data_IF_732795799147
#
_entry.id   IF_732795799147
#
_cell.length_a   1.000
_cell.length_b   1.000
_cell.length_c   1.000
_cell.angle_alpha   90.00
_cell.angle_beta   90.00
_cell.angle_gamma   90.00
#
_symmetry.space_group_name_H-M   'P 1'
#
loop_
_entity.id
_entity.type
_entity.pdbx_description
1 polymer ?
#
# COMPACT_ATOMS: atom_id res chain seq x y z
N UNK A 1 -19.00 21.57 -16.00
CA UNK A 1 -18.30 21.85 -16.25
C UNK A 1 -18.12 19.99 -16.99
N UNK A 2 -17.85 20.17 -18.56
CA UNK A 2 -17.54 18.75 -18.82
C UNK A 2 -16.50 18.75 -20.37
N UNK A 3 -15.18 17.76 -20.01
CA UNK A 3 -14.40 18.17 -20.46
C UNK A 3 -13.53 16.70 -21.09
N UNK A 4 -14.24 16.69 -22.43
CA UNK A 4 -13.59 15.07 -23.17
C UNK A 4 -12.36 15.21 -23.21
N UNK A 5 -11.06 16.34 -23.40
CA UNK A 5 -9.75 16.42 -23.43
C UNK A 5 -8.93 16.45 -22.35
N UNK A 6 -10.16 16.39 -21.18
CA UNK A 6 -9.24 16.76 -19.70
C UNK A 6 -9.48 18.07 -19.60
N UNK A 7 -9.12 18.11 -18.03
CA UNK A 7 -9.29 19.71 -17.75
C UNK A 7 -8.47 19.92 -16.11
N UNK A 8 -8.04 21.30 -16.79
CA UNK A 8 -7.02 21.83 -15.43
C UNK A 8 -7.45 22.76 -14.77
N UNK A 9 -7.54 22.44 -13.50
CA UNK A 9 -8.18 23.51 -12.21
C UNK A 9 -6.55 24.37 -11.69
N UNK A 10 -6.26 25.39 -12.04
CA UNK A 10 -5.11 25.49 -11.59
C UNK A 10 -5.84 27.19 -10.95
N UNK A 11 -4.76 27.58 -9.80
CA UNK A 11 -4.80 28.76 -9.11
C UNK A 11 -3.34 29.15 -9.39
N UNK A 12 -2.23 28.87 -9.94
CA UNK A 12 -1.32 29.20 -10.62
C UNK A 12 -1.59 30.71 -11.68
N UNK A 13 -0.71 31.62 -11.25
CA UNK A 13 -1.00 32.87 -12.17
C UNK A 13 -0.45 32.93 -13.17
N UNK A 14 -0.93 33.76 -14.24
CA UNK A 14 -0.29 34.15 -15.54
C UNK A 14 -1.00 35.38 -16.20
N UNK A 15 -0.15 36.07 -15.81
CA UNK A 15 0.37 37.73 -15.88
C UNK A 15 0.43 38.07 -17.19
N UNK A 16 -0.81 38.50 -17.42
CA UNK A 16 -1.42 39.24 -18.77
C UNK A 16 -1.18 38.37 -20.02
N UNK A 17 -1.94 37.02 -19.09
CA UNK A 17 -2.32 35.84 -20.11
C UNK A 17 -1.36 35.46 -20.93
N UNK A 18 0.66 35.84 -20.77
CA UNK A 18 1.17 36.02 -21.88
C UNK A 18 1.81 34.38 -22.14
N UNK A 19 1.06 33.08 -21.41
CA UNK A 19 1.27 31.45 -21.70
C UNK A 19 0.57 31.10 -22.14
N UNK A 20 1.01 29.74 -22.63
CA UNK A 20 -0.28 28.81 -23.09
C UNK A 20 -1.49 29.12 -22.28
N UNK A 21 -3.02 28.61 -23.01
CA UNK A 21 -3.72 28.60 -22.48
C UNK A 21 -3.78 27.00 -21.08
N UNK A 22 -3.44 25.89 -21.57
CA UNK A 22 -2.61 24.93 -21.26
C UNK A 22 -1.25 24.70 -20.36
N UNK A 23 -1.25 26.04 -20.14
CA UNK A 23 0.38 25.70 -19.40
C UNK A 23 0.25 24.78 -18.09
N UNK A 24 0.67 23.15 -18.15
CA UNK A 24 1.06 22.25 -17.27
C UNK A 24 2.12 22.42 -16.33
N UNK A 25 2.92 22.94 -17.20
CA UNK A 25 4.32 23.12 -16.23
C UNK A 25 4.71 23.07 -15.07
N UNK A 26 4.05 23.82 -14.17
CA UNK A 26 3.84 23.92 -12.84
C UNK A 26 3.26 22.32 -11.91
N UNK A 27 2.01 21.87 -12.87
CA UNK A 27 1.76 20.45 -11.92
C UNK A 27 2.37 19.50 -12.42
N UNK A 28 3.52 19.27 -13.92
CA UNK A 28 3.94 18.69 -14.34
C UNK A 28 5.24 18.11 -13.39
N UNK A 29 5.88 19.32 -13.07
CA UNK A 29 7.24 19.36 -11.93
C UNK A 29 6.99 18.34 -10.60
N UNK A 30 5.42 19.24 -10.37
CA UNK A 30 4.74 18.13 -9.03
C UNK A 30 4.79 16.63 -8.92
N UNK A 31 4.22 16.56 -10.10
CA UNK A 31 3.66 14.68 -10.69
C UNK A 31 5.44 14.25 -10.95
N UNK A 32 6.39 14.91 -11.39
CA UNK A 32 7.19 14.17 -11.30
C UNK A 32 7.90 14.27 -9.97
N UNK A 33 8.17 14.84 -9.32
CA UNK A 33 8.87 15.03 -7.73
C UNK A 33 7.62 13.83 -6.85
N UNK A 34 6.85 13.72 -7.37
CA UNK A 34 5.65 12.39 -5.96
C UNK A 34 6.42 10.78 -6.54
N UNK A 35 6.11 11.15 -8.52
CA UNK A 35 6.70 9.66 -9.19
C UNK A 35 8.01 9.49 -8.42
N UNK A 36 9.10 10.69 -8.53
CA UNK A 36 10.43 10.02 -8.06
C UNK A 36 10.21 9.44 -6.66
N UNK A 37 9.21 10.33 -5.79
CA UNK A 37 9.38 10.12 -4.66
C UNK A 37 8.73 8.71 -4.31
N UNK A 38 7.81 8.00 -5.13
CA UNK A 38 6.66 6.84 -5.22
C UNK A 38 8.47 5.30 -5.60
N UNK A 39 9.49 6.19 -6.58
CA UNK A 39 9.98 4.95 -7.06
C UNK A 39 11.23 4.79 -6.16
N UNK A 40 11.94 5.83 -5.40
CA UNK A 40 12.50 5.65 -4.37
C UNK A 40 12.27 4.39 -3.42
N UNK A 41 11.24 4.88 -2.82
CA UNK A 41 10.55 4.19 -1.45
C UNK A 41 9.79 2.72 -2.09
N UNK A 42 9.52 2.89 -3.36
CA UNK A 42 8.80 1.24 -3.51
C UNK A 42 10.19 0.17 -4.07
N UNK A 43 11.32 1.08 -4.85
CA UNK A 43 12.70 0.26 -4.37
C UNK A 43 13.42 0.09 -3.39
N UNK A 44 13.17 1.14 -2.06
CA UNK A 44 13.54 0.46 -0.76
C UNK A 44 12.85 -0.15 -0.36
N UNK A 45 11.71 -0.24 -0.13
CA UNK A 45 10.54 -1.53 -0.05
C UNK A 45 11.18 -2.88 -0.22
N UNK A 46 11.00 -3.05 -1.39
CA UNK A 46 11.53 -4.42 -2.00
C UNK A 46 12.89 -4.78 -1.90
N UNK A 47 13.68 -3.73 -1.43
CA UNK A 47 15.01 -4.32 -0.96
C UNK A 47 15.17 -4.80 0.31
N UNK A 48 14.24 -4.39 0.82
CA UNK A 48 13.54 -4.85 2.49
C UNK A 48 12.92 -5.92 2.88
N UNK A 49 11.97 -6.97 1.36
CA UNK A 49 11.29 -7.69 1.18
C UNK A 49 9.69 -7.21 1.99
N UNK A 50 9.61 -5.74 1.85
CA UNK A 50 7.95 -5.20 1.60
C UNK A 50 8.11 -4.97 0.35
N UNK A 51 6.71 -4.88 0.23
CA UNK A 51 5.67 -4.56 -0.77
C UNK A 51 6.14 -3.46 -1.82
N UNK A 52 6.08 -3.30 -3.34
CA UNK A 52 6.31 -2.24 -4.06
C UNK A 52 5.03 -1.53 -4.08
N UNK A 53 5.15 -0.37 -4.47
CA UNK A 53 3.99 0.72 -4.58
C UNK A 53 3.66 0.52 -6.08
N UNK A 54 2.74 -0.27 -6.34
CA UNK A 54 2.37 -0.35 -7.77
C UNK A 54 1.81 0.62 -8.30
N UNK A 55 1.25 1.59 -7.78
CA UNK A 55 0.54 2.85 -8.53
C UNK A 55 1.35 4.30 -9.06
N UNK A 56 3.01 3.60 -8.85
CA UNK A 56 3.57 4.70 -9.88
C UNK A 56 3.39 4.56 -11.02
N UNK A 57 2.58 3.81 -11.74
CA UNK A 57 2.88 3.57 -12.96
C UNK A 57 1.51 4.73 -13.48
N UNK A 58 0.57 4.85 -12.81
CA UNK A 58 -0.24 5.91 -13.00
C UNK A 58 -0.26 6.88 -12.81
N UNK A 59 0.31 7.31 -11.82
CA UNK A 59 1.61 8.53 -11.63
C UNK A 59 2.51 9.06 -12.91
N UNK A 60 2.98 7.94 -13.74
CA UNK A 60 3.67 8.31 -14.72
C UNK A 60 3.10 8.89 -15.78
N UNK A 61 2.13 7.68 -16.44
CA UNK A 61 1.12 8.62 -17.70
C UNK A 61 0.51 9.44 -17.34
N UNK A 62 -0.33 9.76 -15.97
CA UNK A 62 -0.63 11.13 -16.48
C UNK A 62 0.56 12.16 -15.93
N UNK A 63 2.09 12.55 -16.13
CA UNK A 63 3.01 13.05 -16.52
C UNK A 63 3.21 13.59 -17.68
N UNK A 64 3.46 12.09 -18.38
CA UNK A 64 3.64 11.81 -19.77
C UNK A 64 2.55 11.96 -20.80
N UNK A 65 1.16 12.18 -20.41
CA UNK A 65 0.36 12.49 -21.15
C UNK A 65 0.15 14.02 -20.95
N UNK A 66 0.46 14.45 -19.99
CA UNK A 66 0.65 16.10 -19.81
C UNK A 66 1.56 16.71 -20.39
N UNK A 67 2.34 16.48 -21.26
CA UNK A 67 3.57 16.32 -22.04
C UNK A 67 2.97 16.54 -23.78
N UNK A 68 1.96 15.92 -24.04
CA UNK A 68 0.93 16.25 -25.35
C UNK A 68 0.87 17.51 -26.11
N UNK A 69 0.99 17.65 -26.84
CA UNK A 69 0.99 19.14 -28.02
C UNK A 69 0.04 19.07 -29.02
N UNK A 70 -0.85 19.71 -28.72
CA UNK A 70 -2.06 19.67 -30.31
C UNK A 70 -1.11 20.84 -31.38
N UNK A 71 -1.08 20.19 -32.49
CA UNK A 71 -0.81 21.17 -33.36
C UNK A 71 -0.07 20.32 -34.74
N UNK A 72 0.01 20.76 -35.80
CA UNK A 72 0.55 19.88 -36.92
C UNK A 72 1.98 20.22 -37.23
N UNK A 73 2.70 19.78 -36.66
CA UNK A 73 4.63 19.89 -37.30
C UNK A 73 4.89 18.33 -38.26
N UNK A 74 3.80 17.41 -38.01
CA UNK A 74 3.85 16.30 -38.49
C UNK A 74 3.31 15.93 -39.72
N UNK A 75 3.13 17.35 -40.60
CA UNK A 75 2.39 16.90 -42.43
C UNK A 75 2.93 18.18 -43.04
N UNK A 76 4.28 18.62 -42.71
CA UNK A 76 4.61 19.26 -44.19
C UNK A 76 5.92 18.76 -44.39
N UNK A 77 5.71 17.34 -45.25
CA UNK A 77 6.53 17.22 -46.69
C UNK A 77 6.93 18.20 -47.25
N UNK A 78 8.29 17.94 -47.63
CA UNK A 78 9.31 18.80 -48.15
C UNK A 78 8.45 19.30 -49.76
N UNK A 79 8.46 20.48 -50.07
CA UNK A 79 7.65 20.88 -51.35
C UNK A 79 7.16 22.04 -51.70
N UNK A 80 6.88 22.75 -50.90
CA UNK A 80 5.93 23.94 -51.30
C UNK A 80 6.93 25.28 -50.55
N UNK A 81 6.49 26.23 -51.42
CA UNK A 81 7.20 27.62 -51.09
C UNK A 81 6.36 28.55 -49.96
N UNK A 82 7.27 28.62 -48.82
CA UNK A 82 6.75 29.11 -47.17
C UNK A 82 6.84 30.88 -47.23
N UNK A 83 6.97 31.32 -48.23
CA UNK A 83 7.67 33.14 -47.96
C UNK A 83 6.36 33.32 -47.68
N UNK A 84 5.61 33.49 -47.79
CA UNK A 84 4.25 33.74 -46.91
C UNK A 84 3.89 33.38 -45.96
N UNK A 85 4.04 32.21 -45.36
CA UNK A 85 3.95 31.17 -44.01
C UNK A 85 4.54 31.56 -42.98
N UNK A 86 5.90 32.56 -43.26
CA UNK A 86 6.59 32.87 -42.56
C UNK A 86 6.19 33.80 -41.77
N UNK A 87 6.06 35.20 -42.57
CA UNK A 87 5.21 36.14 -41.94
C UNK A 87 3.65 35.83 -41.09
N UNK A 88 3.29 34.77 -41.03
CA UNK A 88 2.04 34.62 -40.31
C UNK A 88 2.61 33.93 -39.06
N UNK A 89 3.82 33.27 -39.09
CA UNK A 89 4.18 32.59 -38.36
C UNK A 89 5.11 33.97 -36.77
N UNK A 90 5.56 35.21 -37.41
CA UNK A 90 6.14 35.79 -36.78
C UNK A 90 4.98 36.99 -35.67
N UNK A 91 3.78 36.73 -35.84
CA UNK A 91 2.39 37.58 -34.99
C UNK A 91 1.29 35.89 -34.65
N UNK A 92 1.29 35.04 -35.37
CA UNK A 92 0.24 34.29 -34.98
C UNK A 92 1.04 33.11 -34.50
N UNK A 93 0.68 32.11 -33.22
CA UNK A 93 1.27 31.01 -32.74
C UNK A 93 1.57 30.48 -33.59
N UNK A 94 2.79 29.03 -33.58
CA UNK A 94 3.37 27.99 -34.63
C UNK A 94 2.69 26.77 -34.65
N UNK A 95 1.15 26.95 -34.29
CA UNK A 95 0.64 25.66 -34.57
C UNK A 95 0.20 24.89 -33.37
N UNK A 96 1.40 25.03 -32.28
CA UNK A 96 1.66 23.81 -31.87
C UNK A 96 0.84 24.82 -30.54
N UNK A 97 -0.21 24.22 -29.76
CA UNK A 97 -0.22 24.07 -27.95
C UNK A 97 -0.50 23.10 -27.36
N UNK A 98 -0.07 23.38 -26.16
CA UNK A 98 -0.20 22.09 -24.57
C UNK A 98 -1.49 21.80 -25.09
N UNK A 99 -1.16 20.42 -24.81
CA UNK A 99 -2.26 19.80 -24.63
C UNK A 99 -2.46 18.40 -24.07
N UNK A 100 -3.79 17.49 -23.23
CA UNK A 100 -3.33 16.08 -22.53
C UNK A 100 -3.82 15.01 -24.04
N UNK A 101 -3.12 13.84 -23.77
CA UNK A 101 -3.14 12.74 -24.23
C UNK A 101 -4.27 12.17 -24.28
N UNK A 102 -4.84 12.27 -22.45
CA UNK A 102 -5.85 11.86 -22.23
C UNK A 102 -6.63 12.31 -21.25
N UNK A 103 -7.56 12.04 -21.02
CA UNK A 103 -8.67 13.48 -20.14
C UNK A 103 -8.66 12.82 -18.86
N UNK A 104 -7.33 13.64 -18.85
CA UNK A 104 -7.19 13.73 -16.90
C UNK A 104 -7.96 15.25 -16.35
N UNK A 105 -7.86 14.93 -15.52
CA UNK A 105 -8.25 15.96 -14.33
C UNK A 105 -7.06 16.08 -13.06
N UNK A 106 -6.34 17.17 -13.39
CA UNK A 106 -5.54 17.59 -12.97
C UNK A 106 -5.89 19.31 -11.72
N UNK A 107 -5.96 18.45 -10.76
CA UNK A 107 -5.88 20.06 -9.46
C UNK A 107 -4.59 20.38 -9.00
N UNK A 108 -4.46 21.77 -9.55
CA UNK A 108 -3.17 22.53 -8.85
C UNK A 108 -2.85 24.04 -8.23
N UNK A 109 -2.46 24.00 -7.26
CA UNK A 109 -2.45 24.94 -6.38
C UNK A 109 -1.08 25.37 -6.14
N UNK A 110 -0.84 26.63 -5.71
CA UNK A 110 0.49 26.84 -4.98
C UNK A 110 0.94 26.86 -3.25
N UNK A 111 -0.33 27.37 -3.42
CA UNK A 111 -0.83 27.51 -1.11
C UNK A 111 -1.58 26.03 -0.84
N UNK A 112 -2.09 25.47 -2.04
CA UNK A 112 -2.70 23.84 -1.03
C UNK A 112 -4.25 23.82 -1.61
N UNK A 113 -4.87 22.79 -1.45
CA UNK A 113 -5.86 22.19 -2.00
C UNK A 113 -6.66 22.17 -0.88
N UNK A 114 -7.95 21.93 -0.41
CA UNK A 114 -8.39 22.00 0.60
C UNK A 114 -9.98 21.20 0.18
N UNK A 115 -10.91 20.07 0.38
CA UNK A 115 -11.77 20.13 0.57
C UNK A 115 -12.65 19.22 1.87
N UNK A 116 -13.39 20.18 2.25
CA UNK A 116 -14.31 20.09 3.33
C UNK A 116 -15.81 20.14 3.08
N UNK A 117 -16.46 19.12 4.08
CA UNK A 117 -17.74 18.74 4.00
C UNK A 117 -18.22 18.73 5.26
N UNK A 118 -19.48 18.74 5.68
CA UNK A 118 -20.20 18.75 7.36
C UNK A 118 -20.46 17.57 7.21
N UNK A 119 -21.06 16.36 5.63
CA UNK A 119 -21.55 15.55 5.85
C UNK A 119 -20.15 14.28 5.38
N UNK A 120 -20.45 13.97 4.30
CA UNK A 120 -19.61 12.80 4.05
C UNK A 120 -18.44 12.91 2.61
N UNK A 121 -17.47 12.34 2.60
CA UNK A 121 -16.64 12.58 1.47
C UNK A 121 -16.23 11.16 1.54
N UNK A 122 -16.95 10.25 -0.19
CA UNK A 122 -16.57 9.38 -1.02
C UNK A 122 -15.85 9.52 -2.06
N UNK A 123 -14.90 8.69 -1.95
CA UNK A 123 -13.35 8.22 -3.04
C UNK A 123 -13.68 7.10 -3.35
N UNK A 124 -14.14 6.44 -4.69
CA UNK A 124 -14.22 4.85 -5.25
C UNK A 124 -13.43 5.33 -6.39
N UNK A 125 -12.96 4.43 -6.90
CA UNK A 125 -12.17 4.13 -8.01
C UNK A 125 -12.15 2.37 -8.74
N UNK A 126 -11.64 2.11 -9.74
CA UNK A 126 -12.21 1.01 -10.43
C UNK A 126 -10.39 0.34 -10.49
N UNK A 127 -9.73 1.44 -10.12
CA UNK A 127 -7.99 0.89 -10.27
C UNK A 127 -7.61 1.10 -8.56
N UNK A 128 -6.38 1.60 -8.37
CA UNK A 128 -5.14 1.99 -7.51
C UNK A 128 -5.90 3.57 -7.11
N UNK A 129 -5.66 3.44 -5.35
CA UNK A 129 -5.38 5.10 -4.38
C UNK A 129 -4.23 5.06 -4.35
N UNK A 130 -3.29 5.86 -5.32
CA UNK A 130 -2.10 6.54 -4.39
C UNK A 130 -1.85 7.96 -4.02
N UNK A 131 -1.14 8.16 -2.68
CA UNK A 131 -1.24 9.50 -2.15
C UNK A 131 0.37 9.38 -1.63
N UNK A 132 0.84 10.41 -2.05
CA UNK A 132 2.20 11.44 -1.95
C UNK A 132 2.54 11.74 -1.21
N UNK A 133 3.18 12.04 -0.06
CA UNK A 133 3.85 13.58 0.74
C UNK A 133 5.03 13.82 0.84
N UNK A 134 5.57 14.64 0.48
CA UNK A 134 7.20 15.30 0.43
C UNK A 134 7.69 14.78 2.18
N UNK A 135 6.56 15.47 3.07
CA UNK A 135 6.96 15.25 3.98
C UNK A 135 5.79 14.23 5.00
N UNK A 136 4.86 14.56 5.78
CA UNK A 136 3.72 13.99 6.62
C UNK A 136 2.49 13.52 5.90
N UNK A 137 2.20 12.20 6.33
CA UNK A 137 0.90 11.92 6.37
C UNK A 137 -0.32 11.77 7.04
N UNK A 138 -0.96 12.99 7.77
CA UNK A 138 -1.46 12.87 9.07
C UNK A 138 -2.77 12.47 8.70
N UNK A 139 -3.74 11.18 9.34
CA UNK A 139 -5.06 10.89 9.27
C UNK A 139 -5.40 11.16 10.92
N UNK A 140 -6.82 12.00 10.87
CA UNK A 140 -7.06 11.77 12.16
C UNK A 140 -8.54 11.49 11.88
N UNK A 141 -9.31 10.85 13.01
CA UNK A 141 -10.47 10.50 13.02
C UNK A 141 -11.17 10.54 14.27
N UNK A 142 -12.59 10.90 14.87
CA UNK A 142 -13.08 11.48 15.92
C UNK A 142 -13.85 9.75 16.53
N UNK A 143 -13.64 8.79 15.44
CA UNK A 143 -14.65 7.60 15.56
C UNK A 143 -13.01 6.87 15.28
N UNK A 144 -13.57 5.77 14.57
CA UNK A 144 -12.89 4.79 14.17
C UNK A 144 -12.23 4.88 12.85
N UNK A 145 -11.12 4.09 12.88
CA UNK A 145 -10.06 4.12 11.53
C UNK A 145 -10.23 2.58 11.65
N UNK A 146 -10.87 2.03 10.08
CA UNK A 146 -11.25 0.40 9.63
C UNK A 146 -10.91 0.30 8.17
N UNK A 147 -9.45 -0.84 8.05
CA UNK A 147 -9.39 -1.11 6.65
C UNK A 147 -9.66 -2.15 6.46
N UNK A 148 -10.35 -2.83 5.38
CA UNK A 148 -10.94 -4.07 4.66
C UNK A 148 -10.45 -4.13 3.74
N UNK A 149 -9.37 -4.99 3.46
CA UNK A 149 -8.17 -5.43 2.44
C UNK A 149 -8.18 -7.29 2.01
N UNK A 150 -8.54 -6.96 0.45
CA UNK A 150 -8.93 -8.18 0.09
C UNK A 150 -7.64 -9.57 0.01
N UNK A 151 -6.41 -8.91 -0.32
CA UNK A 151 -5.31 -9.42 -0.38
C UNK A 151 -4.07 -9.17 0.57
N UNK A 152 -3.65 -7.81 0.87
CA UNK A 152 -2.23 -7.69 1.84
C UNK A 152 -2.29 -6.17 2.41
N UNK A 153 -2.12 -6.32 3.58
CA UNK A 153 -1.64 -4.84 4.34
C UNK A 153 -0.07 -4.65 4.29
N UNK A 154 0.82 -3.99 3.89
CA UNK A 154 2.12 -3.89 3.62
C UNK A 154 2.67 -2.40 4.72
N UNK A 155 3.02 -2.64 5.59
CA UNK A 155 3.42 -1.66 6.12
C UNK A 155 5.50 -1.13 6.46
N UNK A 156 5.82 -0.56 5.51
CA UNK A 156 7.19 -0.05 5.51
C UNK A 156 7.89 1.43 5.79
N UNK A 157 8.99 1.24 6.85
CA UNK A 157 9.72 2.34 7.15
C UNK A 157 10.76 2.48 6.52
N UNK A 158 11.81 3.21 6.49
CA UNK A 158 12.94 3.13 5.96
C UNK A 158 13.55 4.10 7.43
N UNK A 159 13.55 4.49 7.57
CA UNK A 159 14.22 5.07 9.17
C UNK A 159 13.70 5.17 10.50
N UNK A 160 12.87 5.49 10.67
CA UNK A 160 12.03 5.96 11.74
C UNK A 160 11.49 4.77 12.98
N UNK A 161 11.22 3.42 12.12
CA UNK A 161 10.69 2.28 12.39
C UNK A 161 9.12 2.27 12.94
N UNK A 162 8.50 1.66 13.58
CA UNK A 162 7.33 1.05 13.35
C UNK A 162 6.76 1.47 15.22
N UNK A 163 5.74 2.12 15.36
CA UNK A 163 4.97 2.74 16.88
C UNK A 163 3.54 1.90 16.85
N UNK A 164 2.99 1.32 17.47
CA UNK A 164 1.68 0.80 17.82
C UNK A 164 1.32 1.37 19.30
N UNK A 165 0.51 2.02 19.17
CA UNK A 165 0.31 2.04 21.28
C UNK A 165 -1.48 2.19 20.87
N UNK A 166 -1.82 1.09 22.05
CA UNK A 166 -3.29 1.43 22.85
C UNK A 166 -3.49 2.56 23.75
N UNK A 167 -3.85 3.40 24.03
CA UNK A 167 -3.89 4.45 25.31
C UNK A 167 -4.95 3.52 26.44
N UNK A 168 -5.81 3.12 25.75
CA UNK A 168 -6.52 2.24 26.68
C UNK A 168 -7.47 0.74 25.55
N UNK A 169 -7.63 -0.54 26.30
CA UNK A 169 -8.23 -1.15 25.19
C UNK A 169 -6.89 -1.92 24.87
N UNK A 170 -7.05 -3.43 24.41
CA UNK A 170 -6.04 -4.35 23.78
C UNK A 170 -5.64 -3.84 22.29
N UNK A 171 -4.76 -4.79 22.34
CA UNK A 171 -3.56 -4.70 21.26
C UNK A 171 -4.13 -6.50 20.71
N UNK A 172 -4.58 -6.26 19.75
CA UNK A 172 -4.99 -8.01 19.27
C UNK A 172 -4.48 -8.10 18.25
N UNK A 173 -3.17 -9.09 17.64
CA UNK A 173 -2.66 -10.03 16.88
C UNK A 173 -2.90 -11.07 16.80
N UNK A 174 -3.83 -11.53 15.21
CA UNK A 174 -3.66 -12.85 14.92
C UNK A 174 -3.47 -13.21 13.56
N UNK A 175 -3.29 -14.23 13.32
CA UNK A 175 -3.28 -15.04 12.07
C UNK A 175 -4.14 -16.15 12.32
N UNK A 176 -4.99 -16.37 11.10
CA UNK A 176 -5.81 -17.64 11.53
C UNK A 176 -5.51 -18.72 10.65
N UNK A 177 -4.81 -18.70 9.30
CA UNK A 177 -4.67 -19.84 8.48
C UNK A 177 -3.03 -19.82 8.49
N UNK A 178 -2.34 -18.33 8.92
CA UNK A 178 -1.14 -18.37 8.23
C UNK A 178 -0.28 -18.58 9.48
N UNK A 179 1.01 -17.76 9.74
CA UNK A 179 2.12 -18.02 11.04
C UNK A 179 1.86 -16.20 11.09
N UNK A 180 2.32 -15.98 12.58
CA UNK A 180 2.93 -14.76 12.71
C UNK A 180 4.34 -15.15 13.29
N UNK A 181 5.26 -14.07 12.16
CA UNK A 181 7.03 -13.93 12.53
C UNK A 181 7.46 -12.73 13.53
N UNK A 182 7.91 -12.69 14.19
CA UNK A 182 8.73 -11.30 14.98
C UNK A 182 10.16 -11.85 14.83
N UNK A 183 10.62 -10.78 14.34
CA UNK A 183 12.15 -10.73 14.13
C UNK A 183 12.90 -9.03 13.93
N UNK A 184 14.56 -9.26 14.78
CA UNK A 184 15.04 -8.29 15.30
C UNK A 184 16.55 -8.61 15.06
N UNK A 185 17.37 -7.65 14.78
CA UNK A 185 18.51 -7.53 14.81
C UNK A 185 19.31 -7.68 16.35
N UNK A 186 18.77 -6.84 16.86
CA UNK A 186 19.08 -6.45 17.93
C UNK A 186 17.70 -7.17 19.26
N UNK A 187 17.51 -6.98 20.17
CA UNK A 187 16.50 -7.33 21.11
C UNK A 187 14.96 -7.13 21.32
N UNK A 188 14.78 -8.66 21.47
CA UNK A 188 12.80 -8.90 21.45
C UNK A 188 12.76 -9.10 22.73
N UNK A 189 11.71 -7.96 23.33
CA UNK A 189 11.14 -7.92 24.59
C UNK A 189 10.01 -8.30 24.81
N UNK A 190 9.46 -9.16 25.63
CA UNK A 190 8.27 -9.34 25.98
C UNK A 190 8.23 -9.50 27.51
N UNK A 191 7.33 -8.68 27.67
CA UNK A 191 6.83 -8.20 29.40
C UNK A 191 5.98 -7.44 29.51
N UNK A 192 5.02 -8.04 30.67
CA UNK A 192 3.70 -7.70 31.55
C UNK A 192 4.26 -7.22 32.48
N UNK A 193 3.85 -5.93 32.83
CA UNK A 193 3.92 -5.37 34.16
C UNK A 193 3.41 -5.43 35.38
N UNK A 194 1.91 -6.03 35.44
CA UNK A 194 1.22 -6.09 36.61
C UNK A 194 0.56 -7.44 36.41
N UNK A 195 0.50 -8.00 35.06
CA UNK A 195 0.11 -9.06 34.70
C UNK A 195 0.71 -10.26 34.25
N UNK A 196 0.43 -11.44 33.74
CA UNK A 196 1.29 -12.58 33.19
C UNK A 196 1.62 -12.46 31.32
N UNK A 197 2.89 -13.20 31.54
CA UNK A 197 3.16 -13.81 30.01
C UNK A 197 2.81 -14.64 29.78
N UNK A 198 1.44 -15.12 29.10
CA UNK A 198 1.69 -16.77 28.72
C UNK A 198 1.56 -17.10 27.06
N UNK A 199 2.65 -18.60 26.61
CA UNK A 199 2.99 -18.62 25.72
C UNK A 199 2.16 -20.50 25.94
N UNK A 200 1.44 -20.19 24.80
CA UNK A 200 1.25 -22.06 24.56
C UNK A 200 0.80 -22.22 23.09
N UNK A 201 0.94 -23.52 23.07
CA UNK A 201 1.11 -23.64 21.40
C UNK A 201 0.39 -25.30 21.73
N UNK A 202 -0.06 -26.05 20.67
CA UNK A 202 -0.63 -27.49 20.64
C UNK A 202 0.51 -28.21 20.37
N UNK A 203 1.59 -27.65 19.62
CA UNK A 203 2.44 -28.81 19.17
C UNK A 203 3.38 -28.90 19.78
N UNK A 204 4.28 -27.75 20.16
CA UNK A 204 5.99 -27.40 20.73
C UNK A 204 5.71 -26.35 20.91
N UNK A 205 6.76 -25.87 22.16
CA UNK A 205 7.45 -24.92 22.34
C UNK A 205 8.72 -25.08 23.11
N UNK A 206 9.57 -24.27 21.44
CA UNK A 206 10.87 -24.25 21.71
C UNK A 206 11.97 -22.89 22.31
N UNK A 207 12.59 -22.91 23.19
CA UNK A 207 13.21 -21.32 23.53
C UNK A 207 14.46 -22.05 23.27
N UNK A 208 15.62 -21.24 22.40
CA UNK A 208 16.91 -21.68 22.47
C UNK A 208 17.79 -20.59 21.99
N UNK A 209 19.30 -20.77 22.56
CA UNK A 209 20.29 -19.87 22.55
C UNK A 209 21.38 -20.14 22.49
N UNK A 210 22.55 -20.04 22.02
CA UNK A 210 23.44 -20.67 21.90
C UNK A 210 23.84 -21.89 22.26
N UNK A 211 22.93 -22.90 21.29
CA UNK A 211 22.89 -24.37 20.96
C UNK A 211 22.65 -25.01 22.45
N UNK A 212 22.12 -24.19 23.56
CA UNK A 212 21.44 -25.13 24.76
C UNK A 212 19.72 -24.90 24.23
N UNK A 213 18.79 -25.44 24.85
CA UNK A 213 17.73 -25.11 24.77
C UNK A 213 16.45 -25.95 25.56
N UNK A 214 15.37 -25.11 25.76
CA UNK A 214 14.25 -25.32 26.67
C UNK A 214 13.10 -25.76 25.34
N UNK A 215 12.72 -27.17 25.27
CA UNK A 215 11.38 -27.65 24.62
C UNK A 215 10.84 -28.27 25.15
N UNK A 216 8.80 -28.20 25.01
CA UNK A 216 7.70 -28.63 25.66
C UNK A 216 7.27 -29.43 24.24
N UNK A 217 7.03 -30.56 24.40
CA UNK A 217 6.73 -31.34 23.50
C UNK A 217 6.14 -32.75 24.03
N UNK A 218 4.43 -33.10 24.05
CA UNK A 218 3.96 -34.14 24.11
C UNK A 218 3.75 -34.67 25.51
N UNK A 219 3.81 -33.54 26.91
CA UNK A 219 3.48 -33.58 27.64
C UNK A 219 5.09 -33.52 28.53
N UNK A 220 6.51 -33.88 27.72
CA UNK A 220 7.61 -33.94 28.45
C UNK A 220 8.26 -32.54 28.28
N UNK A 221 9.50 -32.30 29.37
CA UNK A 221 10.11 -30.92 29.38
C UNK A 221 11.23 -31.10 29.08
N UNK A 222 12.03 -30.96 27.94
CA UNK A 222 13.78 -31.28 27.80
C UNK A 222 13.97 -30.17 28.18
N UNK A 223 14.92 -29.87 28.30
CA UNK A 223 16.42 -29.19 29.12
C UNK A 223 17.90 -29.58 29.05
N UNK A 224 18.20 -28.84 27.55
CA UNK A 224 19.93 -29.39 27.09
C UNK A 224 20.42 -28.26 27.07
N UNK A 225 21.68 -28.35 27.42
CA UNK A 225 22.92 -27.79 27.63
C UNK A 225 23.91 -28.16 27.10
N UNK A 226 25.22 -27.83 25.86
CA UNK A 226 26.08 -27.80 25.72
C UNK A 226 27.05 -28.02 26.86
N UNK A 227 27.07 -26.64 27.67
CA UNK A 227 28.02 -25.99 29.01
C UNK A 227 27.03 -26.29 30.12
N UNK A 228 27.02 -26.25 31.73
CA UNK A 228 26.29 -26.18 33.00
C UNK A 228 25.54 -25.79 32.74
N UNK A 229 24.27 -26.31 33.33
CA UNK A 229 22.94 -26.08 33.81
C UNK A 229 22.86 -25.94 35.64
N UNK A 230 23.15 -24.85 35.76
CA UNK A 230 23.18 -23.79 37.30
C UNK A 230 21.75 -23.77 37.72
N UNK A 231 21.09 -24.81 38.62
CA UNK A 231 19.82 -24.36 39.28
C UNK A 231 20.02 -23.65 40.78
N UNK A 232 19.98 -22.99 40.88
CA UNK A 232 19.20 -21.97 42.28
C UNK A 232 18.31 -21.97 42.54
N UNK A 233 17.45 -22.56 44.06
CA UNK A 233 16.61 -22.66 44.90
C UNK A 233 16.57 -23.05 46.23
N UNK A 234 15.65 -22.71 47.15
CA UNK A 234 15.69 -22.99 48.64
C UNK A 234 15.41 -24.82 48.71
N UNK A 235 14.53 -25.02 48.12
CA UNK A 235 14.19 -26.55 47.87
C UNK A 235 14.38 -27.16 46.45
N UNK A 236 14.38 -28.25 46.72
CA UNK A 236 14.26 -29.14 44.67
C UNK A 236 13.33 -30.39 44.92
N UNK A 237 12.05 -30.45 44.76
CA UNK A 237 11.67 -31.38 45.36
C UNK A 237 10.66 -31.91 43.91
N UNK A 238 11.28 -33.24 43.59
CA UNK A 238 11.10 -34.26 42.43
C UNK A 238 9.63 -34.88 42.55
N UNK A 239 8.20 -34.46 42.85
CA UNK A 239 7.30 -35.38 43.13
C UNK A 239 7.08 -35.93 41.37
N UNK A 240 6.14 -37.13 41.79
CA UNK A 240 4.97 -37.45 40.63
C UNK A 240 5.11 -36.64 39.52
N UNK A 241 4.40 -37.15 38.40
CA UNK A 241 3.88 -36.67 37.36
C UNK A 241 2.10 -35.58 37.36
N UNK A 242 2.22 -34.35 36.97
CA UNK A 242 0.68 -33.75 37.44
C UNK A 242 0.53 -32.99 36.02
N UNK A 243 -0.43 -33.10 35.78
CA UNK A 243 -1.31 -32.44 34.57
C UNK A 243 -2.19 -30.75 34.63
N UNK A 244 -2.05 -29.64 34.18
CA UNK A 244 -2.52 -28.45 34.07
C UNK A 244 -3.34 -28.60 33.00
N UNK A 245 -4.80 -28.72 32.32
CA UNK A 245 -5.23 -28.83 31.08
C UNK A 245 -5.81 -27.32 31.02
N UNK A 246 -4.97 -27.18 29.66
CA UNK A 246 -5.19 -25.65 29.08
C UNK A 246 -5.89 -25.43 28.05
N UNK A 247 -7.37 -25.27 28.13
CA UNK A 247 -7.56 -24.62 26.60
C UNK A 247 -7.27 -23.60 25.75
N UNK A 248 -6.64 -24.17 24.32
CA UNK A 248 -6.19 -22.99 23.57
C UNK A 248 -7.48 -22.64 22.99
N UNK A 249 -6.99 -21.49 22.62
CA UNK A 249 -8.15 -20.09 21.88
C UNK A 249 -8.68 -20.24 20.53
N UNK A 250 -9.89 -21.08 20.45
CA UNK A 250 -10.32 -21.72 18.98
C UNK A 250 -10.37 -20.35 18.15
N UNK A 251 -9.14 -20.62 16.62
CA UNK A 251 -9.50 -19.52 16.01
C UNK A 251 -10.59 -20.08 14.69
N UNK A 252 -11.54 -18.64 14.29
CA UNK A 252 -12.35 -18.74 13.83
C UNK A 252 -12.01 -19.39 12.45
N UNK A 253 -12.31 -20.69 11.83
CA UNK A 253 -12.12 -20.72 9.75
C UNK A 253 -13.21 -20.12 9.18
N UNK A 254 -12.50 -18.94 8.52
CA UNK A 254 -13.84 -18.81 7.65
C UNK A 254 -13.94 -19.02 6.47
N UNK A 255 -15.24 -19.80 6.09
CA UNK A 255 -16.00 -19.94 4.87
C UNK A 255 -15.90 -18.80 3.93
N UNK A 256 -14.65 -18.87 2.98
CA UNK A 256 -14.68 -18.25 1.74
C UNK A 256 -15.47 -17.80 1.04
N UNK A 257 -16.80 -17.52 1.63
CA UNK A 257 -18.15 -16.91 0.92
C UNK A 257 -17.99 -16.18 -0.99
N UNK A 258 -16.73 -15.30 -0.38
CA UNK A 258 -16.72 -14.33 -1.41
C UNK A 258 -16.03 -15.39 -2.93
N UNK A 259 -15.70 -16.99 -2.92
CA UNK A 259 -15.49 -17.71 -3.92
C UNK A 259 -16.73 -18.33 -4.54
N UNK A 260 -17.87 -17.85 -4.55
CA UNK A 260 -19.41 -18.78 -4.92
C UNK A 260 -19.74 -17.66 -6.13
N UNK A 261 -19.28 -16.65 -6.70
CA UNK A 261 -19.40 -15.78 -7.52
C UNK A 261 -18.28 -15.96 -9.40
N UNK A 262 -18.04 -17.28 -9.05
CA UNK A 262 -17.33 -17.56 -11.07
C UNK A 262 -18.08 -19.04 -11.13
N UNK A 263 -19.18 -19.36 -11.97
CA UNK A 263 -19.17 -20.61 -12.58
C UNK A 263 -20.64 -20.76 -13.01
N UNK A 264 -21.81 -19.74 -13.16
CA UNK A 264 -22.98 -19.90 -13.46
C UNK A 264 -22.95 -19.27 -14.74
N UNK A 265 -22.69 -19.56 -16.09
CA UNK A 265 -22.88 -19.21 -17.30
C UNK A 265 -21.74 -20.20 -18.27
N UNK A 266 -21.75 -21.37 -18.43
CA UNK A 266 -21.43 -22.21 -19.99
C UNK A 266 -21.35 -23.88 -19.19
N UNK A 267 -22.80 -24.14 -19.75
CA UNK A 267 -23.04 -25.33 -19.32
C UNK A 267 -24.58 -26.02 -20.27
N UNK A 268 -25.63 -24.98 -20.65
CA UNK A 268 -26.73 -25.27 -21.17
C UNK A 268 -26.72 -25.62 -22.55
N UNK A 269 -26.96 -26.68 -22.99
CA UNK A 269 -26.65 -26.92 -24.73
C UNK A 269 -26.05 -27.74 -24.92
N UNK A 270 -26.02 -29.26 -25.23
CA UNK A 270 -27.11 -30.20 -25.03
C UNK A 270 -26.43 -31.75 -25.46
N UNK A 271 -27.46 -32.65 -25.06
CA UNK A 271 -27.07 -34.36 -25.78
C UNK A 271 -27.80 -34.86 -24.62
N UNK A 272 -28.96 -35.64 -24.85
CA UNK A 272 -29.09 -36.52 -26.35
C UNK A 272 -29.93 -37.72 -25.86
N UNK A 273 -31.20 -37.74 -25.65
CA UNK A 273 -31.93 -39.18 -25.20
C UNK A 273 -31.92 -39.94 -26.99
N UNK A 274 -30.94 -40.84 -26.48
CA UNK A 274 -31.59 -42.30 -27.95
C UNK A 274 -32.06 -43.50 -27.39
N UNK A 275 -32.84 -43.74 -27.38
CA UNK A 275 -33.45 -45.09 -27.32
C UNK A 275 -33.51 -45.71 -28.28
N UNK A 276 -33.24 -47.75 -27.52
CA UNK A 276 -32.84 -48.92 -28.55
C UNK A 276 -31.43 -48.86 -29.48
#
# INVERSE_FOLDING_TARGET
MRANQGLYLTTWGQPGAGGDQLDLTPAREQLASAHRLAERLSGSATAHRAEALEAHTELQHAGEDAEHTYGNSEQVSAGGDQSSARRASETGGRGETPGLRAPWLHLASPAGITATTPASTHLAQGGALSVSSGEDVNIATGGSLVAAITQRLSLFVQRAGIKLFAARGNVDIHAHTGAIGLAAEKDVTVSSSAGRVEISAASEILLSSGGGYIRIKDGSIDIHAPGAIDVKGAQHAFGGPASTGQSLPDLPEGDDELCSRKNRDASTGGEGLVEE
#
